data_IF_252908724068
#
_entry.id   IF_252908724068
#
_cell.length_a   1.000
_cell.length_b   1.000
_cell.length_c   1.000
_cell.angle_alpha   90.00
_cell.angle_beta   90.00
_cell.angle_gamma   90.00
#
_symmetry.space_group_name_H-M   'P 1'
#
loop_
_entity.id
_entity.type
_entity.pdbx_description
1 polymer ?
#
# COMPACT_ATOMS: atom_id res chain seq x y z
N UNK A 1 -33.80 -5.26 22.75
CA UNK A 1 -32.15 -5.85 23.30
C UNK A 1 -32.26 -7.26 22.27
N UNK A 2 -30.80 -7.46 21.52
CA UNK A 2 -31.00 -8.60 20.43
C UNK A 2 -31.16 -7.90 18.80
N UNK A 3 -30.35 -6.97 18.25
CA UNK A 3 -29.86 -7.24 17.01
C UNK A 3 -28.21 -6.63 16.98
N UNK A 4 -27.79 -7.11 17.61
CA UNK A 4 -25.86 -7.49 17.53
C UNK A 4 -25.81 -8.42 16.33
N UNK A 5 -26.25 -7.84 14.71
CA UNK A 5 -25.95 -8.44 13.70
C UNK A 5 -24.66 -9.27 13.60
N UNK A 6 -24.46 -10.89 13.73
CA UNK A 6 -23.19 -11.84 13.80
C UNK A 6 -22.21 -10.74 13.10
N UNK A 7 -21.38 -10.15 13.85
CA UNK A 7 -19.99 -9.66 13.04
C UNK A 7 -19.62 -10.93 12.66
N UNK A 8 -19.32 -10.49 10.88
CA UNK A 8 -18.99 -11.85 9.75
C UNK A 8 -17.59 -11.55 10.45
N UNK A 9 -16.76 -12.61 10.99
CA UNK A 9 -15.19 -12.69 11.01
C UNK A 9 -14.36 -12.71 9.67
N UNK A 10 -15.00 -13.22 8.80
CA UNK A 10 -14.40 -13.39 7.51
C UNK A 10 -14.30 -11.88 6.68
N UNK A 11 -15.47 -11.89 7.20
CA UNK A 11 -15.12 -9.92 6.52
C UNK A 11 -13.99 -9.66 6.50
N UNK A 12 -14.30 -9.07 8.29
CA UNK A 12 -13.14 -8.50 9.34
C UNK A 12 -11.73 -8.94 9.30
N UNK A 13 -11.08 -10.33 8.89
CA UNK A 13 -10.18 -10.52 8.79
C UNK A 13 -9.60 -10.63 7.03
N UNK A 14 -10.68 -10.41 6.02
CA UNK A 14 -10.63 -10.06 4.77
C UNK A 14 -10.09 -8.67 4.68
N UNK A 15 -10.40 -7.79 5.62
CA UNK A 15 -10.65 -6.21 5.56
C UNK A 15 -8.99 -6.13 6.33
N UNK A 16 -8.90 -6.62 7.86
CA UNK A 16 -7.09 -7.10 7.97
C UNK A 16 -6.38 -6.93 7.16
N UNK A 17 -5.85 -8.17 6.42
CA UNK A 17 -5.40 -8.62 5.75
C UNK A 17 -5.12 -7.65 4.74
N UNK A 18 -6.17 -7.20 3.87
CA UNK A 18 -5.91 -5.94 2.77
C UNK A 18 -4.83 -5.05 3.39
N UNK A 19 -5.85 -4.15 4.24
CA UNK A 19 -5.15 -3.12 4.89
C UNK A 19 -3.46 -3.20 5.13
N UNK A 20 -3.53 -4.26 6.01
CA UNK A 20 -2.04 -4.64 6.66
C UNK A 20 -1.22 -4.64 5.48
N UNK A 21 -1.64 -5.85 4.38
CA UNK A 21 -0.47 -5.92 2.97
C UNK A 21 -0.37 -4.51 2.19
N UNK A 22 -1.29 -3.56 2.07
CA UNK A 22 -1.07 -2.72 1.14
C UNK A 22 -0.12 -1.45 1.67
N UNK A 23 -0.19 -1.46 3.03
CA UNK A 23 0.18 -0.06 3.34
C UNK A 23 1.55 -0.82 3.74
N UNK A 24 2.01 -2.17 3.76
CA UNK A 24 3.48 -2.32 3.53
C UNK A 24 4.49 -1.61 2.79
N UNK A 25 4.49 -1.65 1.72
CA UNK A 25 5.38 -1.08 0.11
C UNK A 25 4.85 0.31 0.34
N UNK A 26 3.42 0.99 0.80
CA UNK A 26 3.11 2.44 0.43
C UNK A 26 4.42 2.84 1.61
N UNK A 27 4.38 3.01 2.95
CA UNK A 27 5.09 3.13 4.44
C UNK A 27 6.64 3.25 4.09
N UNK A 28 6.84 1.64 3.36
CA UNK A 28 8.21 1.89 2.87
C UNK A 28 8.44 3.01 2.08
N UNK A 29 8.04 3.07 0.81
CA UNK A 29 8.76 4.46 0.43
C UNK A 29 8.05 5.54 1.25
N UNK A 30 7.43 6.12 1.70
CA UNK A 30 7.08 7.64 2.16
C UNK A 30 8.04 7.51 3.34
N UNK A 31 7.92 6.52 4.52
CA UNK A 31 9.24 6.66 5.65
C UNK A 31 10.29 6.23 5.48
N UNK A 32 10.69 4.20 5.46
CA UNK A 32 11.66 4.00 5.36
C UNK A 32 12.68 3.98 4.51
N UNK A 33 12.14 4.49 3.02
CA UNK A 33 13.22 4.86 2.19
C UNK A 33 14.04 6.13 2.42
N UNK A 34 13.36 7.25 2.24
CA UNK A 34 14.11 8.46 2.90
C UNK A 34 14.61 8.49 4.25
N UNK A 35 14.47 7.76 5.34
CA UNK A 35 15.25 7.77 6.08
C UNK A 35 16.75 6.75 6.36
N UNK A 36 16.38 5.62 5.31
CA UNK A 36 17.41 5.23 4.61
C UNK A 36 18.46 5.82 3.83
N UNK A 37 17.83 6.30 2.61
CA UNK A 37 18.85 7.28 1.79
C UNK A 37 19.85 8.70 3.07
N UNK A 38 19.08 9.17 3.90
CA UNK A 38 19.96 9.84 4.79
C UNK A 38 20.63 9.41 5.38
N UNK A 39 20.38 7.74 5.90
CA UNK A 39 21.46 7.71 6.68
C UNK A 39 23.11 7.25 6.13
N UNK A 40 22.67 6.57 4.63
CA UNK A 40 24.18 6.44 3.67
C UNK A 40 24.36 8.08 3.61
N UNK A 41 23.97 8.79 3.80
CA UNK A 41 24.53 10.54 3.28
C UNK A 41 23.42 10.86 2.29
N UNK A 42 22.82 10.60 1.74
CA UNK A 42 22.13 11.53 0.76
C UNK A 42 21.50 12.46 0.98
N UNK A 43 21.62 13.20 -0.14
CA UNK A 43 21.15 15.09 -0.37
C UNK A 43 19.84 15.20 0.03
N UNK A 44 19.74 16.32 0.79
CA UNK A 44 18.18 16.58 1.06
C UNK A 44 17.34 17.34 0.01
N UNK A 45 18.06 17.14 -1.66
CA UNK A 45 17.26 17.94 -2.34
C UNK A 45 16.81 16.30 -2.76
N UNK A 46 17.74 15.08 -2.96
CA UNK A 46 17.65 13.67 -3.49
C UNK A 46 15.92 13.40 -2.42
N UNK A 47 16.48 13.56 -0.99
CA UNK A 47 15.67 12.99 0.03
C UNK A 47 13.73 13.71 -0.57
N UNK A 48 13.75 15.11 -0.74
CA UNK A 48 12.41 16.07 -1.12
C UNK A 48 12.09 14.92 -2.52
N UNK A 49 12.62 15.03 -3.46
CA UNK A 49 12.39 14.34 -4.74
C UNK A 49 11.41 12.77 -4.23
N UNK A 50 12.53 11.95 -3.29
CA UNK A 50 11.26 10.45 -2.93
C UNK A 50 10.55 10.72 -1.87
N UNK A 51 10.47 12.00 -1.41
CA UNK A 51 8.80 12.50 -0.73
C UNK A 51 7.97 12.62 -1.92
N UNK A 52 8.02 13.14 -2.77
CA UNK A 52 6.94 13.24 -3.65
C UNK A 52 6.69 12.35 -4.61
N UNK A 53 7.14 11.06 -4.24
CA UNK A 53 5.89 9.63 -4.19
C UNK A 53 5.35 9.30 -3.27
N UNK A 54 4.44 10.32 -2.50
CA UNK A 54 3.19 10.86 -1.79
C UNK A 54 2.35 11.38 -2.92
N UNK A 55 2.44 11.77 -3.88
CA UNK A 55 1.48 12.42 -4.91
C UNK A 55 0.28 11.63 -5.42
N UNK A 56 0.47 10.58 -5.62
CA UNK A 56 -0.59 9.59 -5.92
C UNK A 56 -1.79 9.45 -4.90
N UNK A 57 -1.56 9.24 -3.62
CA UNK A 57 -2.26 9.26 -2.32
C UNK A 57 -2.92 10.51 -2.34
N UNK A 58 -2.65 11.88 -2.47
CA UNK A 58 -2.92 13.12 -2.65
C UNK A 58 -4.12 13.24 -3.91
N UNK A 59 -3.85 12.95 -5.00
CA UNK A 59 -4.51 13.35 -6.24
C UNK A 59 -5.47 11.72 -6.82
N UNK A 60 -5.42 10.67 -5.54
CA UNK A 60 -6.27 9.70 -6.02
C UNK A 60 -7.85 10.04 -6.48
N UNK A 61 -8.37 11.04 -5.72
CA UNK A 61 -9.63 11.08 -6.36
C UNK A 61 -9.93 11.59 -8.00
N UNK A 62 -8.90 11.88 -9.01
CA UNK A 62 -8.72 12.39 -10.07
C UNK A 62 -8.90 10.83 -10.76
N UNK A 63 -8.70 9.73 -10.47
CA UNK A 63 -8.86 8.50 -11.35
C UNK A 63 -9.92 7.03 -10.70
N UNK A 64 -10.37 7.81 -8.79
CA UNK A 64 -11.49 6.54 -8.27
C UNK A 64 -12.86 6.81 -8.98
N UNK A 65 -12.87 8.01 -10.01
CA UNK A 65 -14.08 7.62 -10.69
C UNK A 65 -13.88 5.98 -11.87
N UNK A 66 -12.89 6.09 -12.41
CA UNK A 66 -12.74 5.19 -13.23
C UNK A 66 -12.52 3.68 -13.37
N UNK A 67 -12.12 3.67 -11.49
CA UNK A 67 -11.62 2.40 -10.81
C UNK A 67 -13.08 1.74 -10.64
N UNK A 68 -13.98 2.66 -10.01
CA UNK A 68 -15.61 2.61 -9.90
C UNK A 68 -16.38 2.33 -10.92
N UNK A 69 -16.12 3.05 -12.02
CA UNK A 69 -16.95 2.90 -13.53
C UNK A 69 -16.63 1.43 -14.09
N UNK A 70 -15.88 1.37 -14.45
CA UNK A 70 -15.19 0.40 -15.20
C UNK A 70 -14.54 -1.09 -14.11
N UNK A 71 -14.83 -2.71 -14.41
CA UNK A 71 -14.47 -3.48 -13.50
C UNK A 71 -15.10 -4.89 -14.20
N UNK A 72 -14.70 -5.82 -13.67
CA UNK A 72 -14.98 -7.00 -14.78
C UNK A 72 -16.15 -8.34 -13.17
N UNK A 73 -17.24 -7.97 -13.87
CA UNK A 73 -18.47 -8.00 -12.92
C UNK A 73 -18.71 -9.61 -12.39
N UNK A 74 -18.18 -10.73 -13.43
CA UNK A 74 -18.08 -11.68 -13.23
C UNK A 74 -17.14 -12.42 -12.10
N UNK A 75 -16.30 -11.91 -11.66
CA UNK A 75 -15.44 -12.01 -10.57
C UNK A 75 -15.47 -11.29 -9.52
N UNK A 76 -16.46 -10.01 -9.52
CA UNK A 76 -16.67 -9.52 -8.53
C UNK A 76 -15.80 -7.86 -9.04
N UNK A 77 -16.45 -6.76 -8.91
CA UNK A 77 -15.65 -5.89 -9.34
C UNK A 77 -14.63 -5.15 -8.68
N UNK A 78 -14.61 -5.20 -7.65
CA UNK A 78 -13.79 -4.23 -6.90
C UNK A 78 -12.57 -5.74 -6.45
N UNK A 79 -13.03 -6.72 -6.28
CA UNK A 79 -11.84 -8.05 -6.40
C UNK A 79 -10.95 -8.30 -7.27
N UNK A 80 -11.66 -7.90 -8.62
CA UNK A 80 -10.52 -8.09 -9.67
C UNK A 80 -9.47 -6.83 -9.80
N UNK A 81 -10.05 -5.58 -9.33
CA UNK A 81 -8.64 -4.82 -9.23
C UNK A 81 -7.67 -5.43 -8.58
N UNK A 82 -8.38 -5.30 -6.82
CA UNK A 82 -7.47 -5.74 -5.82
C UNK A 82 -6.62 -6.71 -5.82
N UNK A 83 -7.18 -7.76 -7.23
CA UNK A 83 -5.89 -8.96 -7.24
C UNK A 83 -5.45 -8.63 -8.53
N UNK A 84 -5.63 -7.70 -8.95
CA UNK A 84 -4.49 -7.13 -10.62
C UNK A 84 -3.61 -6.00 -9.86
N UNK A 85 -3.74 -5.64 -9.27
CA UNK A 85 -3.07 -4.33 -8.57
C UNK A 85 -1.74 -5.36 -7.24
N UNK A 86 -2.81 -6.12 -6.80
CA UNK A 86 -1.58 -6.91 -6.01
C UNK A 86 -0.77 -7.20 -6.75
N UNK A 87 -0.87 -8.67 -8.02
CA UNK A 87 0.32 -8.63 -8.97
C UNK A 87 1.47 -7.70 -9.51
N UNK A 88 0.22 -6.60 -9.91
CA UNK A 88 1.49 -5.71 -10.23
C UNK A 88 2.69 -5.16 -9.15
N UNK A 89 1.46 -4.78 -8.08
CA UNK A 89 3.07 -4.23 -7.00
C UNK A 89 4.01 -5.73 -6.43
N UNK A 90 3.51 -6.66 -6.42
CA UNK A 90 4.52 -7.85 -6.47
C UNK A 90 5.02 -7.35 -7.37
N UNK A 91 5.27 -7.89 -8.72
CA UNK A 91 6.25 -7.79 -9.70
C UNK A 91 7.23 -6.50 -9.45
N UNK A 92 6.41 -5.33 -9.42
CA UNK A 92 7.56 -4.27 -9.59
C UNK A 92 8.34 -4.33 -7.63
N UNK A 93 7.91 -4.52 -7.10
CA UNK A 93 8.81 -4.66 -5.63
C UNK A 93 10.07 -6.13 -5.82
N UNK A 94 9.44 -6.94 -6.47
CA UNK A 94 10.92 -7.75 -6.95
C UNK A 94 11.68 -7.21 -8.16
N UNK A 95 11.15 -6.30 -8.59
CA UNK A 95 12.22 -5.68 -10.18
C UNK A 95 12.95 -4.67 -9.29
N UNK A 96 12.61 -4.07 -8.24
CA UNK A 96 13.12 -2.95 -7.20
C UNK A 96 14.08 -3.73 -6.26
N UNK A 97 14.28 -5.12 -5.81
CA UNK A 97 15.14 -5.84 -5.62
C UNK A 97 16.58 -5.59 -6.46
N UNK A 98 16.55 -5.52 -7.79
CA UNK A 98 17.82 -5.49 -9.03
C UNK A 98 18.54 -4.61 -8.88
N UNK A 99 17.64 -3.32 -8.14
CA UNK A 99 18.05 -1.44 -8.65
C UNK A 99 19.16 -1.25 -7.39
N UNK A 100 20.23 -0.57 -8.17
CA UNK A 100 20.79 -0.70 -7.22
C UNK A 100 20.83 1.26 -7.04
N UNK A 101 20.63 1.56 -5.47
CA UNK A 101 19.93 2.69 -4.99
C UNK A 101 20.87 3.65 -5.82
N UNK A 102 22.61 3.66 -5.62
CA UNK A 102 23.67 4.42 -5.91
C UNK A 102 23.79 4.92 -7.21
N UNK A 103 23.78 3.89 -7.67
CA UNK A 103 23.32 3.91 -9.68
C UNK A 103 22.36 4.81 -9.65
N UNK A 104 21.17 4.19 -10.20
CA UNK A 104 20.04 4.02 -10.88
C UNK A 104 18.31 5.25 -9.64
N UNK A 105 19.26 6.08 -9.72
CA UNK A 105 17.94 6.46 -8.28
C UNK A 105 16.48 6.98 -9.02
N UNK A 106 16.90 7.28 -10.41
CA UNK A 106 16.04 7.92 -11.36
C UNK A 106 14.82 6.88 -11.85
N UNK A 107 15.34 5.86 -11.85
CA UNK A 107 15.07 4.60 -12.23
C UNK A 107 13.97 4.22 -10.69
N UNK A 108 14.69 4.41 -10.03
CA UNK A 108 14.40 3.61 -8.43
C UNK A 108 12.62 4.67 -8.25
N UNK A 109 13.07 5.85 -8.51
CA UNK A 109 11.60 6.66 -8.45
C UNK A 109 10.52 6.85 -9.37
N UNK A 110 11.00 6.63 -10.15
CA UNK A 110 9.59 6.09 -11.46
C UNK A 110 9.25 4.91 -10.78
N UNK A 111 9.98 3.54 -10.68
CA UNK A 111 9.14 2.87 -10.35
C UNK A 111 8.47 2.68 -8.77
N UNK A 112 9.02 3.33 -8.34
CA UNK A 112 8.74 3.99 -6.41
C UNK A 112 6.67 4.67 -6.79
N UNK A 113 7.34 5.31 -8.00
CA UNK A 113 6.30 6.66 -8.51
C UNK A 113 5.00 5.63 -8.67
N UNK A 114 5.24 4.56 -9.61
CA UNK A 114 4.17 3.74 -10.55
C UNK A 114 3.94 2.97 -9.44
N UNK A 115 4.44 2.27 -8.44
CA UNK A 115 3.81 1.27 -7.58
C UNK A 115 2.73 2.09 -6.76
N UNK A 116 3.44 3.62 -5.81
CA UNK A 116 2.58 4.11 -5.42
C UNK A 116 1.32 4.62 -6.12
N UNK A 117 1.27 4.66 -7.49
CA UNK A 117 0.07 4.51 -7.96
C UNK A 117 -1.08 3.44 -7.69
N UNK A 118 0.04 2.22 -7.89
CA UNK A 118 -0.98 1.02 -8.21
C UNK A 118 -1.55 0.65 -6.45
N UNK A 119 -0.46 0.72 -5.43
CA UNK A 119 -1.43 0.88 -3.94
C UNK A 119 -2.35 1.60 -3.94
N UNK A 120 -2.24 3.08 -4.18
CA UNK A 120 -2.87 3.72 -4.16
C UNK A 120 -4.82 3.57 -4.82
N UNK A 121 -4.47 2.91 -6.40
CA UNK A 121 -5.60 2.55 -7.24
C UNK A 121 -5.56 0.99 -6.16
N UNK A 122 -5.09 0.24 -5.61
CA UNK A 122 -5.57 -0.96 -4.56
C UNK A 122 -6.34 -0.09 -3.66
N UNK A 123 -6.20 0.96 -2.78
CA UNK A 123 -6.37 1.16 -2.04
C UNK A 123 -7.72 1.83 -2.16
N UNK A 124 -8.44 2.52 -3.42
CA UNK A 124 -9.45 2.81 -3.87
C UNK A 124 -10.46 1.77 -3.71
N UNK A 125 -9.85 0.79 -4.59
CA UNK A 125 -10.90 -0.44 -4.80
C UNK A 125 -10.94 -1.27 -3.83
N UNK A 126 -10.16 -0.90 -2.25
CA UNK A 126 -10.37 -1.64 -1.43
C UNK A 126 -11.31 -0.94 -0.42
N UNK A 127 -11.21 0.13 -0.14
CA UNK A 127 -12.35 1.44 0.26
C UNK A 127 -13.80 1.32 -0.27
N UNK A 128 -13.88 1.35 -1.43
CA UNK A 128 -15.00 0.92 -2.32
C UNK A 128 -15.75 -0.65 -2.20
N UNK A 129 -14.65 -1.29 -2.00
CA UNK A 129 -15.11 -2.74 -1.35
C UNK A 129 -15.65 -3.25 -0.08
N UNK A 130 -14.75 -2.33 0.77
CA UNK A 130 -15.66 -2.31 2.29
C UNK A 130 -17.15 -1.61 2.68
N UNK A 131 -17.46 -0.52 1.57
CA UNK A 131 -18.76 -0.32 1.70
C UNK A 131 -19.97 -0.56 0.99
N UNK A 132 -19.58 -1.84 0.02
CA UNK A 132 -20.48 -2.34 -0.64
C UNK A 132 -20.40 -3.98 0.27
N UNK A 133 -19.68 -4.21 1.25
CA UNK A 133 -19.36 -5.57 1.39
C UNK A 133 -20.08 -5.72 3.34
N UNK A 134 -19.33 -4.53 3.93
CA UNK A 134 -20.11 -4.18 5.32
C UNK A 134 -21.29 -3.79 5.69
N UNK A 135 -22.52 -4.33 5.86
CA UNK A 135 -24.06 -3.55 6.48
C UNK A 135 -23.67 -2.56 7.47
N UNK A 136 -25.04 -1.59 7.58
CA UNK A 136 -24.22 -0.52 8.08
C UNK A 136 -24.18 -0.46 9.74
N UNK A 137 -24.73 -1.70 9.89
CA UNK A 137 -24.13 -1.69 11.98
C UNK A 137 -22.45 -2.70 11.60
N UNK A 138 -22.03 -3.10 10.49
CA UNK A 138 -20.43 -3.43 11.00
C UNK A 138 -19.62 -2.64 10.69
N UNK A 139 -20.53 -1.73 10.01
CA UNK A 139 -19.19 -0.30 9.30
C UNK A 139 -18.59 0.11 10.22
N UNK A 140 -18.88 0.53 11.67
CA UNK A 140 -18.01 1.20 12.62
C UNK A 140 -17.02 -0.09 13.23
N UNK A 141 -16.98 -0.87 13.33
CA UNK A 141 -16.05 -2.32 13.26
C UNK A 141 -15.13 -2.15 12.30
N UNK A 142 -15.67 -2.18 10.61
CA UNK A 142 -14.87 -2.10 9.93
C UNK A 142 -13.74 -1.37 9.57
N UNK A 143 -14.44 -0.28 9.84
CA UNK A 143 -13.48 0.78 9.81
C UNK A 143 -12.51 0.95 10.80
N UNK A 144 -13.14 0.47 12.02
CA UNK A 144 -11.66 0.46 13.16
C UNK A 144 -10.75 -0.45 12.80
N UNK A 145 -11.06 -1.82 12.14
CA UNK A 145 -9.74 -2.69 11.35
C UNK A 145 -9.17 -2.29 10.23
N UNK A 146 -9.77 -1.18 9.82
CA UNK A 146 -9.27 -0.56 8.06
C UNK A 146 -8.04 -0.14 8.92
N UNK A 147 -8.44 1.30 9.72
CA UNK A 147 -7.32 1.85 10.47
C UNK A 147 -6.10 1.09 11.22
N UNK A 148 -6.75 0.25 12.05
CA UNK A 148 -5.89 -0.51 12.97
C UNK A 148 -4.92 -1.37 11.89
N UNK A 149 -5.73 -1.92 10.42
CA UNK A 149 -4.32 -2.58 9.95
C UNK A 149 -3.63 -1.81 9.45
N UNK A 150 -3.97 -0.36 8.14
CA UNK A 150 -2.91 0.78 8.18
C UNK A 150 -1.91 0.77 9.36
N UNK A 151 -2.10 1.13 10.73
CA UNK A 151 -0.70 1.55 11.53
C UNK A 151 -0.33 0.27 11.41
N UNK A 152 -1.07 -0.87 11.60
CA UNK A 152 -0.04 -2.01 11.80
C UNK A 152 1.21 -1.99 10.58
N UNK A 153 0.38 -2.28 9.28
CA UNK A 153 1.21 -1.80 8.26
C UNK A 153 2.32 -1.20 7.63
N UNK A 154 1.73 0.17 8.54
CA UNK A 154 2.72 1.26 8.35
C UNK A 154 4.18 0.62 9.36
N UNK A 155 3.89 0.72 10.68
CA UNK A 155 4.50 0.15 11.65
C UNK A 155 6.10 -0.78 11.00
N UNK A 156 5.17 -1.87 10.58
CA UNK A 156 6.00 -3.14 9.91
C UNK A 156 6.92 -2.53 8.23
N UNK A 157 6.07 -1.50 7.56
CA UNK A 157 6.85 -1.20 6.23
C UNK A 157 7.74 0.22 6.45
N UNK A 158 7.49 0.75 7.55
CA UNK A 158 8.86 1.56 8.27
C UNK A 158 9.73 0.98 9.12
N UNK A 159 9.12 1.74 10.12
CA UNK A 159 10.50 0.63 11.29
C UNK A 159 10.74 -0.56 11.14
N UNK A 160 10.16 -1.31 11.14
CA UNK A 160 10.25 -2.86 10.52
C UNK A 160 11.38 -3.11 9.43
N UNK A 161 10.58 -2.56 8.30
CA UNK A 161 11.41 -3.19 7.41
C UNK A 161 12.80 -1.71 7.43
N UNK A 162 13.05 -0.83 8.14
CA UNK A 162 13.99 0.04 8.51
C UNK A 162 15.47 -1.03 8.97
N UNK A 163 14.77 -1.15 10.07
CA UNK A 163 15.59 -2.18 10.91
C UNK A 163 16.11 -3.43 9.90
N UNK A 164 15.00 -3.93 8.81
CA UNK A 164 16.01 -5.15 8.07
C UNK A 164 17.17 -4.11 6.86
N UNK A 165 16.68 -2.88 6.76
CA UNK A 165 17.22 -2.44 6.17
C UNK A 165 18.86 -1.89 6.44
N UNK A 166 18.89 -2.10 7.74
CA UNK A 166 19.92 -1.80 8.20
C UNK A 166 21.33 -3.05 8.84
N UNK A 167 20.17 -3.91 8.61
CA UNK A 167 20.55 -5.38 9.05
C UNK A 167 21.20 -6.11 8.11
N UNK A 168 20.40 -6.02 7.12
CA UNK A 168 20.61 -7.03 5.46
C UNK A 168 21.41 -6.13 4.44
N UNK A 169 21.14 -4.88 4.43
CA UNK A 169 21.43 -3.92 3.71
C UNK A 169 20.13 -4.23 2.12
N UNK A 170 19.79 -2.83 1.05
CA UNK A 170 19.09 -2.95 0.34
C UNK A 170 19.13 -4.22 -0.58
N UNK A 171 20.09 -4.85 -1.27
CA UNK A 171 19.90 -5.76 -2.04
C UNK A 171 19.52 -7.25 -1.39
N UNK A 172 19.46 -7.66 -0.42
CA UNK A 172 19.35 -8.95 0.40
C UNK A 172 17.56 -8.82 1.10
N UNK A 173 17.36 -7.02 0.88
CA UNK A 173 15.77 -7.18 1.78
C UNK A 173 14.99 -7.38 0.66
N UNK A 174 15.20 -7.16 -0.79
CA UNK A 174 14.32 -6.67 -1.85
C UNK A 174 14.87 -8.16 -2.49
N UNK A 175 15.59 -9.17 -2.74
CA UNK A 175 16.05 -10.81 -3.10
C UNK A 175 15.11 -11.40 -2.32
#
# INVERSE_FOLDING_TARGET
MNQISKINASKMGLLASLYVSQYIPLMFFYEALPVYMRQQGSSLQTIALVNLLILPVVFKFLWSPLIDRYGYTRWGHYRFWIVLFQLIVSLLTVLCAFIDISQNLNLLLIIGFVMCVFCTSQDIAADAMAVNLLSPAERGLGNGIQVSGHYLGAVIGSGGMLILLDKIGWQKLCC
#
